data_IF_990965809925
#
_entry.id   IF_990965809925
#
_cell.length_a   1.000
_cell.length_b   1.000
_cell.length_c   1.000
_cell.angle_alpha   90.00
_cell.angle_beta   90.00
_cell.angle_gamma   90.00
#
_symmetry.space_group_name_H-M   'P 1'
#
loop_
_entity.id
_entity.type
_entity.pdbx_description
1 polymer ?
#
# COMPACT_ATOMS: atom_id res chain seq x y z
N UNK A 1 -5.09 18.97 -11.85
CA UNK A 1 -4.97 19.48 -10.64
C UNK A 1 -4.23 18.45 -9.40
N UNK A 2 -4.11 19.43 -8.25
CA UNK A 2 -3.35 18.97 -7.46
C UNK A 2 -4.30 17.69 -6.97
N UNK A 3 -3.58 16.61 -6.27
CA UNK A 3 -4.02 15.53 -5.23
C UNK A 3 -4.11 16.48 -4.05
N UNK A 4 -5.57 16.26 -3.76
CA UNK A 4 -5.97 16.91 -2.37
C UNK A 4 -5.74 15.95 -0.96
N UNK A 5 -5.41 14.62 -1.32
CA UNK A 5 -5.38 13.60 -0.49
C UNK A 5 -4.21 12.94 -1.21
N UNK A 6 -2.98 12.71 -0.25
CA UNK A 6 -1.59 11.97 -0.38
C UNK A 6 -1.00 10.67 0.24
N UNK A 7 -0.96 9.63 -0.39
CA UNK A 7 -0.49 8.75 1.10
C UNK A 7 0.86 8.89 0.88
N UNK A 8 1.74 7.79 1.85
CA UNK A 8 2.67 7.12 2.04
C UNK A 8 2.55 6.18 2.06
N UNK A 9 2.93 4.92 1.53
CA UNK A 9 2.80 3.46 2.08
C UNK A 9 3.23 2.07 0.98
N UNK A 10 2.78 1.23 1.37
CA UNK A 10 2.93 -0.03 0.53
C UNK A 10 2.62 -0.31 -0.80
N UNK A 11 2.19 -0.77 -1.74
CA UNK A 11 1.44 -1.21 -2.58
C UNK A 11 1.94 -2.76 -2.79
N UNK A 12 0.94 -3.88 -3.07
CA UNK A 12 1.31 -4.84 -3.53
C UNK A 12 0.30 -5.92 -4.26
N UNK A 13 0.80 -7.05 -4.84
CA UNK A 13 -0.14 -7.88 -5.38
C UNK A 13 -0.79 -8.90 -4.34
N UNK A 14 -2.33 -8.91 -3.95
CA UNK A 14 -2.75 -9.41 -2.91
C UNK A 14 -3.33 -10.85 -3.61
N UNK A 15 -2.71 -12.53 -3.37
CA UNK A 15 -3.07 -13.50 -4.60
C UNK A 15 -3.96 -14.18 -2.58
N UNK A 16 -5.66 -13.89 -2.65
CA UNK A 16 -6.43 -14.70 -2.56
C UNK A 16 -6.72 -16.21 -2.69
N UNK A 17 -6.84 -17.07 -1.91
CA UNK A 17 -7.11 -18.80 -1.82
C UNK A 17 -7.94 -19.06 -1.11
N UNK A 18 -8.97 -19.30 -1.86
CA UNK A 18 -10.22 -19.56 -0.52
C UNK A 18 -10.30 -21.33 -0.26
N UNK A 19 -10.31 -21.67 0.72
CA UNK A 19 -10.59 -23.36 1.08
C UNK A 19 -11.90 -23.53 2.10
N UNK A 20 -12.16 -24.36 2.47
CA UNK A 20 -12.72 -24.75 3.40
C UNK A 20 -12.39 -24.35 4.87
N UNK A 21 -11.20 -25.08 5.03
CA UNK A 21 -10.69 -25.25 6.02
C UNK A 21 -9.11 -24.81 6.11
N UNK A 22 -8.72 -24.40 7.22
CA UNK A 22 -6.97 -24.51 7.00
C UNK A 22 -6.41 -25.55 7.09
N UNK A 23 -5.28 -25.83 5.96
CA UNK A 23 -4.41 -26.76 6.06
C UNK A 23 -3.41 -27.16 7.17
N UNK A 24 -3.29 -28.24 8.27
CA UNK A 24 -2.42 -28.73 8.45
C UNK A 24 -1.47 -28.91 8.36
N UNK A 25 -0.14 -29.11 9.04
CA UNK A 25 1.29 -29.61 8.37
C UNK A 25 1.05 -30.85 7.54
N UNK A 26 1.65 -30.61 6.55
CA UNK A 26 1.51 -32.41 5.71
C UNK A 26 0.76 -32.41 5.29
N UNK A 27 -0.49 -31.90 5.48
CA UNK A 27 -1.63 -32.25 4.50
C UNK A 27 -1.51 -31.78 3.27
N UNK A 28 -2.69 -32.15 2.31
CA UNK A 28 -2.98 -31.35 1.16
C UNK A 28 -4.96 -30.98 1.05
N UNK A 29 -4.93 -30.09 0.60
CA UNK A 29 -6.44 -29.55 0.65
C UNK A 29 -6.56 -28.95 -0.72
N UNK A 30 -7.79 -29.25 -1.06
CA UNK A 30 -8.44 -28.46 -2.54
C UNK A 30 -8.65 -26.88 -2.03
N UNK A 31 -8.01 -26.03 -3.32
CA UNK A 31 -8.67 -24.77 -3.31
C UNK A 31 -10.13 -24.31 -3.95
N UNK A 32 -11.14 -23.43 -3.35
CA UNK A 32 -12.00 -23.81 -3.74
C UNK A 32 -12.55 -22.68 -4.82
N UNK A 33 -11.84 -21.33 -4.49
CA UNK A 33 -11.39 -20.49 -5.59
C UNK A 33 -9.82 -19.73 -5.54
N UNK A 34 -9.81 -18.88 -6.19
CA UNK A 34 -8.63 -18.30 -6.10
C UNK A 34 -8.84 -16.71 -6.97
N UNK A 35 -8.35 -15.63 -6.31
CA UNK A 35 -8.72 -14.05 -6.40
C UNK A 35 -7.05 -13.45 -6.80
N UNK A 36 -7.33 -12.58 -7.72
CA UNK A 36 -5.66 -12.05 -7.63
C UNK A 36 -5.76 -10.44 -7.94
N UNK A 37 -5.65 -9.49 -6.82
CA UNK A 37 -5.83 -8.01 -7.11
C UNK A 37 -4.70 -7.16 -6.63
N UNK A 38 -4.88 -6.13 -7.00
CA UNK A 38 -3.86 -4.72 -6.28
C UNK A 38 -4.26 -4.76 -4.63
N UNK A 39 -3.37 -5.06 -3.90
CA UNK A 39 -3.13 -4.24 -2.58
C UNK A 39 -2.73 -3.43 -1.83
N UNK A 40 -2.22 -3.58 -0.62
CA UNK A 40 -1.68 -2.27 0.12
C UNK A 40 -2.35 -1.59 1.03
N UNK A 41 -2.37 -1.12 2.25
CA UNK A 41 -3.01 -0.68 3.15
C UNK A 41 -3.57 1.09 2.56
N UNK A 42 -2.55 1.81 2.67
CA UNK A 42 -2.52 3.23 2.02
C UNK A 42 -2.96 3.35 0.75
N UNK A 43 -2.68 1.71 -0.03
CA UNK A 43 -2.58 2.41 -1.64
C UNK A 43 -4.67 1.79 -1.82
N UNK A 44 -4.95 0.79 -1.05
CA UNK A 44 -6.11 0.76 -1.01
C UNK A 44 -7.36 1.94 -0.48
N UNK A 45 -6.46 2.80 0.69
CA UNK A 45 -7.19 3.75 0.97
C UNK A 45 -6.92 5.07 -0.45
N UNK A 46 -6.02 5.32 -1.08
CA UNK A 46 -5.83 6.33 -1.40
C UNK A 46 -7.06 5.95 -3.05
N UNK A 47 -6.64 4.71 -3.59
CA UNK A 47 -7.81 4.35 -4.57
C UNK A 47 -9.49 4.49 -4.08
N UNK A 48 -9.37 4.32 -2.67
CA UNK A 48 -11.23 4.34 -2.38
C UNK A 48 -11.65 5.61 -2.40
N UNK A 49 -10.90 6.79 -2.13
CA UNK A 49 -10.59 8.05 -2.03
C UNK A 49 -11.27 8.01 -3.69
N UNK A 50 -9.63 7.87 -4.17
CA UNK A 50 -10.30 8.45 -5.87
C UNK A 50 -11.52 7.74 -6.68
N UNK A 51 -12.33 6.47 -5.93
CA UNK A 51 -13.56 6.25 -6.35
C UNK A 51 -14.84 7.12 -5.96
N UNK A 52 -14.58 7.68 -4.96
CA UNK A 52 -15.05 8.51 -4.74
C UNK A 52 -15.34 10.39 -4.87
N UNK A 53 -14.59 10.23 -5.97
CA UNK A 53 -14.41 11.31 -7.11
C UNK A 53 -13.14 12.53 -6.08
N UNK A 54 -12.80 11.79 -5.21
CA UNK A 54 -11.64 13.26 -4.41
C UNK A 54 -10.15 12.61 -5.29
N UNK A 55 -9.59 13.67 -5.71
CA UNK A 55 -8.64 13.72 -6.05
C UNK A 55 -7.29 12.92 -5.39
N UNK A 56 -6.79 12.30 -5.65
CA UNK A 56 -5.87 11.32 -4.62
C UNK A 56 -4.55 10.88 -4.95
N UNK A 57 -3.57 11.13 -4.45
CA UNK A 57 -1.59 10.53 -5.04
C UNK A 57 -0.96 9.40 -4.40
N UNK A 58 -0.29 8.51 -4.71
CA UNK A 58 0.48 7.75 -3.97
C UNK A 58 1.62 8.00 -3.77
N UNK A 59 2.48 7.65 -3.25
CA UNK A 59 3.76 7.68 -3.04
C UNK A 59 4.15 6.60 -2.20
N UNK A 60 5.07 5.89 -3.23
CA UNK A 60 5.72 4.58 -2.66
C UNK A 60 6.48 4.28 -4.50
N UNK A 61 7.07 2.42 -4.16
CA UNK A 61 7.65 1.38 -5.18
C UNK A 61 7.12 0.59 -5.25
N UNK A 62 7.08 0.34 -6.65
CA UNK A 62 7.30 -1.22 -6.94
C UNK A 62 8.53 -1.68 -7.68
N UNK A 63 8.64 -3.13 -7.84
CA UNK A 63 9.38 -3.54 -9.22
C UNK A 63 9.52 -2.77 -10.17
N UNK A 64 10.22 -3.05 -11.40
CA UNK A 64 10.27 -3.14 -13.13
C UNK A 64 9.87 -4.36 -13.52
N UNK A 65 8.35 -4.99 -12.73
CA UNK A 65 8.09 -6.42 -12.88
C UNK A 65 6.69 -6.38 -13.31
N UNK A 66 5.57 -7.04 -13.70
CA UNK A 66 4.44 -7.23 -14.67
C UNK A 66 3.64 -6.86 -13.27
N UNK A 67 4.10 -7.00 -12.12
CA UNK A 67 3.21 -6.79 -11.05
C UNK A 67 3.04 -5.07 -10.79
N UNK A 68 4.05 -4.79 -10.55
CA UNK A 68 4.55 -3.25 -10.52
C UNK A 68 3.91 -2.54 -11.29
N UNK A 69 4.16 -2.73 -13.03
CA UNK A 69 3.44 -2.19 -13.65
C UNK A 69 1.48 -2.46 -13.53
N UNK A 70 1.32 -3.56 -13.46
CA UNK A 70 -0.14 -3.70 -12.86
C UNK A 70 -0.53 -3.13 -12.46
N UNK A 71 -0.10 -2.47 -10.51
CA UNK A 71 -0.36 -1.75 -9.35
C UNK A 71 -0.26 -0.25 -10.36
N UNK A 72 0.37 0.24 -11.25
CA UNK A 72 0.88 1.31 -11.80
C UNK A 72 -0.34 1.77 -12.66
N UNK A 73 -0.67 0.87 -13.44
CA UNK A 73 -1.94 0.54 -14.78
C UNK A 73 -3.24 0.61 -13.38
N UNK A 74 -3.71 0.02 -12.07
CA UNK A 74 -4.62 0.28 -11.61
C UNK A 74 -4.85 1.32 -10.94
N UNK A 75 -2.89 2.21 -10.23
CA UNK A 75 -3.61 3.87 -10.12
C UNK A 75 -4.25 4.63 -10.62
N UNK A 76 -4.02 4.54 -12.42
CA UNK A 76 -3.50 5.40 -13.80
C UNK A 76 -5.57 5.01 -13.82
N UNK A 77 -6.01 4.13 -14.01
CA UNK A 77 -7.68 3.67 -14.26
C UNK A 77 -8.25 4.57 -13.55
N UNK A 78 -7.62 4.65 -11.96
CA UNK A 78 -8.38 5.58 -11.01
C UNK A 78 -8.66 6.87 -10.89
N UNK A 79 -7.57 7.37 -12.09
CA UNK A 79 -7.35 8.59 -12.14
C UNK A 79 -6.33 9.47 -10.68
N UNK A 80 -5.86 8.59 -10.22
CA UNK A 80 -4.82 8.54 -9.13
C UNK A 80 -3.17 9.70 -9.23
N UNK A 81 -2.74 10.40 -9.29
CA UNK A 81 -1.78 10.80 -9.10
C UNK A 81 -0.38 10.07 -8.66
N UNK A 82 0.03 9.35 -9.85
CA UNK A 82 1.55 8.54 -9.82
C UNK A 82 3.00 9.02 -10.34
N UNK A 83 2.81 10.56 -9.79
CA UNK A 83 4.29 10.88 -10.45
C UNK A 83 4.92 10.53 -9.35
N UNK A 84 4.89 9.94 -8.10
CA UNK A 84 5.64 9.99 -6.98
C UNK A 84 5.59 8.44 -6.96
N UNK A 85 4.69 7.50 -7.47
CA UNK A 85 5.21 6.46 -7.57
C UNK A 85 6.11 5.56 -8.31
N UNK A 86 7.52 4.70 -8.14
CA UNK A 86 8.31 4.44 -8.86
C UNK A 86 8.37 3.29 -9.22
N UNK A 87 8.71 2.95 -10.04
CA UNK A 87 9.04 1.36 -10.53
C UNK A 87 10.57 1.07 -10.74
N UNK A 88 11.45 0.44 -9.68
CA UNK A 88 12.64 0.59 -9.41
C UNK A 88 13.04 -1.20 -10.11
N UNK A 89 14.49 -1.15 -10.90
CA UNK A 89 14.72 -2.17 -11.46
C UNK A 89 15.55 -3.32 -10.30
N UNK A 90 16.04 -2.49 -8.91
CA UNK A 90 16.93 -3.03 -7.82
C UNK A 90 15.54 -3.83 -6.75
N UNK A 91 14.65 -3.55 -7.18
CA UNK A 91 13.67 -4.19 -5.88
C UNK A 91 12.45 -5.40 -7.22
N UNK A 92 11.38 -6.20 -5.90
CA UNK A 92 10.55 -6.85 -6.45
C UNK A 92 9.16 -6.11 -6.07
N UNK A 93 8.06 -6.46 -6.64
CA UNK A 93 6.60 -5.78 -6.31
C UNK A 93 6.56 -7.06 -5.30
N UNK A 94 6.02 -6.12 -4.10
CA UNK A 94 5.50 -7.25 -2.94
C UNK A 94 4.10 -8.17 -3.67
N UNK A 95 4.51 -9.39 -3.25
CA UNK A 95 3.10 -10.73 -3.44
C UNK A 95 2.68 -11.19 -1.86
N UNK A 96 1.65 -10.89 -1.53
CA UNK A 96 0.99 -11.23 -0.04
C UNK A 96 -0.07 -12.70 -0.86
N UNK A 97 0.04 -13.62 0.10
CA UNK A 97 -0.96 -15.08 -0.24
C UNK A 97 -1.63 -14.36 0.78
N UNK A 98 -3.13 -14.59 0.53
CA UNK A 98 -4.28 -14.57 1.96
C UNK A 98 -5.05 -16.20 2.02
N UNK A 99 -5.09 -16.82 2.59
CA UNK A 99 -6.11 -17.80 2.54
C UNK A 99 -6.99 -17.36 3.37
N UNK A 100 -7.98 -17.62 2.97
CA UNK A 100 -9.83 -17.62 3.82
C UNK A 100 -10.39 -18.94 3.53
N UNK A 101 -10.64 -18.99 5.18
CA UNK A 101 -11.24 -20.23 5.24
C UNK A 101 -12.67 -19.55 4.63
N UNK A 102 -14.09 -21.18 5.27
CA UNK A 102 -15.36 -20.84 4.51
C UNK A 102 -15.91 -19.78 6.37
N UNK A 103 -15.44 -19.50 7.21
CA UNK A 103 -15.92 -19.34 8.26
C UNK A 103 -15.63 -17.33 8.13
N UNK A 104 -14.35 -17.52 7.44
CA UNK A 104 -13.70 -15.82 6.66
C UNK A 104 -12.83 -15.82 7.82
N UNK A 105 -12.23 -16.69 8.51
CA UNK A 105 -10.97 -16.89 9.24
C UNK A 105 -9.34 -16.85 7.95
N UNK A 106 -8.58 -15.52 8.13
CA UNK A 106 -7.36 -15.57 7.16
C UNK A 106 -6.40 -15.71 7.79
N UNK A 107 -5.33 -16.39 7.14
CA UNK A 107 -4.00 -16.23 6.89
C UNK A 107 -3.47 -15.44 5.83
N UNK A 108 -2.32 -14.85 6.54
CA UNK A 108 -1.31 -13.69 5.37
C UNK A 108 -0.11 -14.37 5.75
N UNK A 109 0.32 -14.86 4.56
CA UNK A 109 1.89 -14.66 4.61
C UNK A 109 2.56 -13.46 3.91
N UNK A 110 2.95 -12.93 4.68
CA UNK A 110 3.54 -11.38 3.84
C UNK A 110 5.20 -11.47 3.36
N UNK A 111 4.61 -10.46 1.85
CA UNK A 111 6.25 -10.76 1.22
C UNK A 111 7.29 -10.21 1.99
N UNK A 112 8.58 -10.65 2.36
CA UNK A 112 9.48 -9.60 2.84
C UNK A 112 9.77 -8.57 1.67
N UNK A 113 9.83 -8.72 0.85
CA UNK A 113 9.80 -6.95 -0.08
C UNK A 113 8.56 -5.80 0.40
N UNK A 114 7.54 -6.28 1.21
CA UNK A 114 6.81 -4.88 1.27
C UNK A 114 7.59 -3.80 1.97
N UNK A 115 8.99 -3.86 3.06
CA UNK A 115 9.50 -2.76 3.60
C UNK A 115 10.49 -1.91 2.48
N UNK A 116 10.75 -2.85 1.53
CA UNK A 116 11.70 -2.39 0.80
C UNK A 116 11.14 -1.65 -0.41
N UNK A 117 9.79 -1.32 -0.49
CA UNK A 117 9.30 -0.91 -1.43
C UNK A 117 8.07 0.47 -0.97
N UNK A 118 8.69 0.79 0.36
CA UNK A 118 7.80 2.46 0.89
C UNK A 118 9.40 3.10 0.54
N UNK A 119 9.10 4.31 -0.07
CA UNK A 119 9.92 5.32 -0.59
C UNK A 119 10.98 5.63 1.39
N UNK A 120 12.12 6.09 1.14
CA UNK A 120 12.81 6.34 1.94
C UNK A 120 12.81 8.09 2.41
N UNK A 121 13.10 8.95 3.82
CA UNK A 121 12.92 9.85 3.69
C UNK A 121 13.43 10.64 2.89
N UNK A 122 14.83 10.14 2.09
CA UNK A 122 15.39 10.85 1.61
C UNK A 122 14.91 11.17 -0.14
N UNK A 123 14.15 10.58 -0.39
CA UNK A 123 13.27 10.17 -1.92
C UNK A 123 12.03 11.14 -1.29
N UNK A 124 11.61 11.28 -0.12
CA UNK A 124 10.30 11.98 -0.22
C UNK A 124 10.90 14.00 -0.80
N UNK A 125 9.99 14.02 -1.86
CA UNK A 125 9.86 15.49 -2.29
C UNK A 125 8.98 16.62 -1.28
N UNK A 126 9.40 17.09 -0.77
CA UNK A 126 8.45 18.32 0.26
C UNK A 126 7.21 18.98 0.03
N UNK A 127 7.53 19.48 -0.98
CA UNK A 127 6.72 20.36 -2.03
C UNK A 127 5.42 19.39 -2.34
N UNK A 128 5.32 18.57 -2.93
CA UNK A 128 4.69 17.17 -3.30
C UNK A 128 3.77 17.21 -1.91
N UNK A 129 4.06 16.56 -0.80
CA UNK A 129 3.61 16.50 0.12
C UNK A 129 2.65 17.83 0.94
N UNK A 130 3.45 18.87 0.66
CA UNK A 130 2.81 20.37 1.50
C UNK A 130 1.77 20.83 0.55
N UNK A 131 1.17 20.28 -1.01
CA UNK A 131 0.51 20.80 -1.80
C UNK A 131 -1.13 20.28 -1.03
N UNK A 132 -0.81 18.87 -0.58
CA UNK A 132 -1.59 18.24 -0.60
C UNK A 132 -3.15 18.81 0.74
N UNK A 133 -4.17 18.41 1.19
CA UNK A 133 -4.82 19.24 2.36
C UNK A 133 -4.68 18.39 3.26
N UNK A 134 -4.86 16.44 2.97
CA UNK A 134 -4.33 16.06 3.52
C UNK A 134 -3.35 14.82 3.22
N UNK A 135 -2.24 14.70 4.42
CA UNK A 135 -1.10 13.48 4.25
C UNK A 135 -1.61 12.27 4.86
N UNK A 136 -1.94 10.75 4.48
CA UNK A 136 -2.26 9.96 5.02
C UNK A 136 -0.91 8.80 4.84
N UNK A 137 -0.88 7.28 6.19
CA UNK A 137 0.63 6.98 5.88
C UNK A 137 -0.02 5.82 7.43
N UNK A 138 0.51 4.45 7.14
CA UNK A 138 0.37 3.70 8.00
C UNK A 138 1.91 3.37 8.61
N UNK A 139 2.67 4.39 8.78
CA UNK A 139 3.96 4.45 9.16
C UNK A 139 5.36 3.06 8.91
N UNK A 140 4.67 1.69 7.71
CA UNK A 140 5.55 0.96 7.72
C UNK A 140 6.94 1.75 7.74
N UNK A 141 7.18 2.57 6.66
CA UNK A 141 8.83 3.42 7.45
C UNK A 141 8.38 4.52 7.76
N UNK A 142 9.12 4.82 9.04
CA UNK A 142 8.81 5.31 10.57
C UNK A 142 9.66 6.67 10.28
N UNK A 143 10.83 6.70 9.61
CA UNK A 143 11.62 8.04 9.42
C UNK A 143 10.81 9.02 8.26
N UNK A 144 10.11 8.12 6.91
CA UNK A 144 9.86 8.61 5.60
C UNK A 144 8.65 9.23 6.51
N UNK A 145 7.85 8.68 7.20
CA UNK A 145 6.11 8.98 7.66
C UNK A 145 6.42 10.14 8.66
N UNK A 146 7.06 10.20 9.79
CA UNK A 146 7.72 11.37 10.48
C UNK A 146 8.22 12.39 9.59
N UNK A 147 8.87 12.37 8.53
CA UNK A 147 9.09 13.22 7.63
C UNK A 147 8.08 14.01 7.11
N UNK A 148 7.25 13.30 6.52
CA UNK A 148 5.81 14.25 5.75
C UNK A 148 4.94 14.23 6.59
N UNK A 149 4.82 13.62 8.21
CA UNK A 149 4.01 14.15 8.69
C UNK A 149 4.15 15.61 9.11
N UNK A 150 5.60 15.65 9.15
CA UNK A 150 6.41 17.06 9.93
C UNK A 150 6.02 18.01 8.95
N UNK A 151 6.36 17.64 7.46
CA UNK A 151 6.30 18.42 6.44
C UNK A 151 4.71 19.46 6.31
N UNK A 152 3.63 18.13 6.70
CA UNK A 152 2.24 18.24 6.57
C UNK A 152 1.96 19.74 7.53
N UNK A 153 1.86 19.10 8.87
CA UNK A 153 2.11 20.00 9.83
C UNK A 153 2.60 21.59 9.62
N UNK A 154 3.77 21.48 9.25
CA UNK A 154 4.53 22.62 9.12
C UNK A 154 3.81 23.25 7.68
N UNK A 155 2.88 23.06 7.07
CA UNK A 155 2.07 23.80 5.60
C UNK A 155 0.68 23.72 6.02
N UNK A 156 0.57 23.62 7.65
CA UNK A 156 -0.90 23.61 8.16
C UNK A 156 -1.53 22.50 7.57
N UNK A 157 -1.54 21.23 6.88
CA UNK A 157 -2.14 20.48 6.49
C UNK A 157 -2.70 19.41 7.51
N UNK A 158 -3.67 18.44 7.04
CA UNK A 158 -4.21 17.60 8.21
C UNK A 158 -3.45 16.05 7.38
N UNK A 159 -3.64 15.56 9.21
CA UNK A 159 -2.26 14.12 9.22
C UNK A 159 -3.76 12.97 9.17
N UNK A 160 -3.63 12.31 8.88
CA UNK A 160 -3.76 10.49 9.35
C UNK A 160 -3.50 9.63 8.85
N UNK A 161 -3.33 8.69 9.91
CA UNK A 161 -2.77 7.38 10.38
C UNK A 161 -4.18 6.27 10.34
N UNK A 162 -3.11 5.38 9.87
CA UNK A 162 -3.76 3.98 9.87
C UNK A 162 -2.69 3.24 11.41
N UNK A 163 -3.37 2.98 12.09
CA UNK A 163 -2.36 2.18 13.29
C UNK A 163 -2.92 0.64 12.80
N UNK A 164 -1.78 0.48 12.60
CA UNK A 164 -1.41 -1.56 11.96
C UNK A 164 -0.96 -2.09 12.77
N UNK A 165 -0.89 -3.18 13.32
CA UNK A 165 -0.63 -4.14 14.20
C UNK A 165 0.77 -3.84 14.73
N UNK A 166 1.85 -3.48 13.65
CA UNK A 166 3.07 -3.67 13.89
C UNK A 166 3.48 -2.18 14.50
N UNK A 167 2.64 -1.19 14.83
CA UNK A 167 2.72 0.09 15.42
C UNK A 167 2.18 -0.03 17.07
N UNK A 168 1.62 -1.02 17.22
CA UNK A 168 1.79 -1.25 18.70
C UNK A 168 2.77 -1.92 19.54
N UNK A 169 3.33 -2.66 18.58
CA UNK A 169 4.41 -3.64 19.11
C UNK A 169 6.03 -2.49 19.43
N UNK A 170 5.90 -1.29 18.79
CA UNK A 170 6.97 -0.85 19.02
C UNK A 170 6.82 1.04 19.56
N UNK A 171 5.67 1.15 20.50
CA UNK A 171 5.53 1.83 21.43
C UNK A 171 5.92 1.93 22.71
#
# INVERSE_FOLDING_TARGET
>A
MAAKIIGLGVSSIDMFVIVEEFCKPDDKIWIKDFARQCGGVVANFCVGVARNGVKSGFMGSAGEDPNGHEIMKNFKNHDMDVSHFFLKKETKTPVNIIVVDSHGSRQILQDPYMEKNVLSADEIIPEYVAKADIFHTDAVKIDAARKCMKIAKEAGKKVSFDLERHVAVYG
#
